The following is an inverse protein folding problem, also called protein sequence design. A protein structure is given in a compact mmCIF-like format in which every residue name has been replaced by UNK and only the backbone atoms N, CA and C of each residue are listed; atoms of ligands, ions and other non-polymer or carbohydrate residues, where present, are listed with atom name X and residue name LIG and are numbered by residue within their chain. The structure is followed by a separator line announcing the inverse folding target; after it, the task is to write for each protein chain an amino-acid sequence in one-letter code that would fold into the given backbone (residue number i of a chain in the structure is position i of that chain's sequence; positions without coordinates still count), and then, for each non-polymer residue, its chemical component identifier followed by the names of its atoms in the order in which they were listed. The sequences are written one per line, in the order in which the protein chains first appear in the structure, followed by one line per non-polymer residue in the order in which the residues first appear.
data_IF_263585927564
#
_entry.id   IF_263585927564
#
_cell.length_a   1.000
_cell.length_b   1.000
_cell.length_c   1.000
_cell.angle_alpha   90.00
_cell.angle_beta   90.00
_cell.angle_gamma   90.00
#
_symmetry.space_group_name_H-M   'P 1'
#
loop_
_entity.id
_entity.type
_entity.pdbx_description
1 polymer ?
#
# COMPACT_ATOMS: atom_id res chain seq x y z
N UNK A 1 20.09 5.25 -35.06
CA UNK A 1 19.62 3.76 -34.79
C UNK A 1 20.22 3.15 -33.35
N UNK A 2 19.80 2.71 -32.37
CA UNK A 2 19.77 3.43 -30.74
C UNK A 2 20.97 2.26 -30.23
N UNK A 3 21.44 2.38 -29.36
CA UNK A 3 22.20 1.58 -29.06
C UNK A 3 21.87 0.89 -27.30
N UNK A 4 20.21 1.71 -27.41
CA UNK A 4 19.53 1.33 -26.57
C UNK A 4 19.07 -0.65 -26.78
N UNK A 5 18.42 -1.11 -27.68
CA UNK A 5 18.28 -1.87 -28.48
C UNK A 5 19.36 -3.23 -28.11
N UNK A 6 20.72 -3.18 -27.90
CA UNK A 6 22.04 -4.18 -27.56
C UNK A 6 21.96 -4.30 -26.34
N UNK A 7 21.53 -3.73 -25.31
CA UNK A 7 21.27 -3.97 -23.55
C UNK A 7 20.54 -4.62 -22.86
N UNK A 8 19.06 -5.23 -24.14
CA UNK A 8 18.32 -5.86 -23.69
C UNK A 8 18.15 -7.50 -23.72
N UNK A 9 19.43 -7.87 -23.99
CA UNK A 9 19.52 -9.81 -24.45
C UNK A 9 20.53 -10.14 -23.68
N UNK A 10 21.18 -9.16 -22.39
CA UNK A 10 21.68 -10.09 -20.81
C UNK A 10 21.02 -10.17 -19.72
N UNK A 11 19.94 -9.67 -19.66
CA UNK A 11 19.30 -9.83 -18.31
C UNK A 11 18.62 -11.14 -17.97
N UNK A 12 18.26 -12.00 -18.89
CA UNK A 12 17.19 -13.46 -18.66
C UNK A 12 18.01 -14.63 -18.26
N UNK A 13 18.71 -14.65 -17.40
CA UNK A 13 19.80 -16.11 -17.04
C UNK A 13 19.94 -16.27 -15.53
N UNK A 14 19.29 -15.28 -14.31
CA UNK A 14 19.10 -15.69 -12.60
C UNK A 14 18.17 -15.40 -12.19
N UNK A 15 17.25 -15.88 -12.09
CA UNK A 15 16.29 -15.76 -11.12
C UNK A 15 16.06 -16.82 -10.25
N UNK A 16 17.02 -17.33 -9.90
CA UNK A 16 17.06 -18.44 -8.93
C UNK A 16 17.64 -17.60 -7.59
N UNK A 17 17.82 -16.48 -7.36
CA UNK A 17 18.46 -15.77 -6.07
C UNK A 17 17.55 -14.35 -5.78
N UNK A 18 16.23 -14.42 -5.70
CA UNK A 18 14.78 -13.92 -5.16
C UNK A 18 14.76 -13.85 -3.78
N UNK A 19 15.82 -13.97 -2.45
CA UNK A 19 16.01 -13.37 -1.15
C UNK A 19 16.50 -12.54 -0.77
N UNK A 20 17.78 -12.21 -1.59
CA UNK A 20 18.88 -10.80 -1.36
C UNK A 20 18.24 -9.34 -2.50
N UNK A 21 17.72 -9.61 -3.24
CA UNK A 21 17.53 -8.33 -3.91
C UNK A 21 16.30 -7.38 -2.97
N UNK A 22 15.32 -8.38 -2.33
CA UNK A 22 14.16 -7.64 -1.63
C UNK A 22 14.69 -6.80 -0.85
N UNK A 23 15.55 -7.22 0.08
CA UNK A 23 16.01 -6.71 1.36
C UNK A 23 16.53 -5.21 0.84
N UNK A 24 17.37 -5.46 -0.56
CA UNK A 24 18.18 -4.15 -0.35
C UNK A 24 17.12 -2.99 -0.78
N UNK A 25 15.68 -3.09 -1.44
CA UNK A 25 14.79 -2.25 -2.54
C UNK A 25 13.96 -1.59 -0.83
N UNK A 26 13.89 -2.37 0.10
CA UNK A 26 12.97 -1.58 1.66
C UNK A 26 14.48 -0.95 2.21
N UNK A 27 15.74 -1.74 2.00
CA UNK A 27 16.42 -0.41 2.73
C UNK A 27 16.70 0.74 1.80
N UNK A 28 16.97 0.78 0.68
CA UNK A 28 16.66 2.03 -0.14
C UNK A 28 15.71 3.13 0.02
N UNK A 29 14.43 2.25 0.18
CA UNK A 29 12.95 2.86 0.30
C UNK A 29 13.02 3.95 1.55
N UNK A 30 13.53 2.92 2.71
CA UNK A 30 13.33 3.52 4.20
C UNK A 30 14.38 4.91 4.00
N UNK A 31 15.48 4.65 3.24
CA UNK A 31 16.65 5.81 3.31
C UNK A 31 16.18 6.56 2.73
N UNK A 32 15.72 6.72 2.07
CA UNK A 32 14.96 7.90 0.92
C UNK A 32 13.96 8.75 1.51
N UNK A 33 13.01 7.94 2.48
CA UNK A 33 12.02 8.31 3.09
C UNK A 33 12.69 9.26 4.10
N UNK A 34 13.29 8.79 4.80
CA UNK A 34 14.71 9.68 6.01
C UNK A 34 15.69 10.71 5.77
N UNK A 35 16.10 10.48 4.59
CA UNK A 35 16.61 11.95 3.79
C UNK A 35 15.66 12.96 3.67
N UNK A 36 14.38 12.57 2.58
CA UNK A 36 13.48 13.67 2.78
C UNK A 36 12.43 14.28 4.17
N UNK A 37 12.77 13.97 5.09
CA UNK A 37 12.46 13.82 6.64
C UNK A 37 13.16 15.31 6.66
N UNK A 38 14.52 14.54 6.93
CA UNK A 38 15.75 15.71 6.70
C UNK A 38 15.71 16.79 5.79
N UNK A 39 15.85 16.76 4.69
CA UNK A 39 15.23 17.78 3.90
C UNK A 39 14.03 18.81 4.45
N UNK A 40 13.03 17.84 4.51
CA UNK A 40 11.62 19.23 4.99
C UNK A 40 11.71 19.72 6.32
N UNK A 41 12.78 18.87 7.28
CA UNK A 41 12.56 19.76 8.57
C UNK A 41 14.03 20.54 8.79
N UNK A 42 14.54 20.72 7.59
CA UNK A 42 15.51 21.92 7.60
C UNK A 42 14.70 23.06 6.64
N UNK A 43 13.39 22.58 5.92
CA UNK A 43 13.11 23.66 5.31
C UNK A 43 12.29 24.51 6.08
N UNK A 44 11.71 23.52 7.01
CA UNK A 44 11.26 23.84 8.10
C UNK A 44 11.72 24.99 9.15
N UNK A 45 12.54 24.85 9.50
CA UNK A 45 13.71 25.83 9.88
C UNK A 45 13.92 27.04 9.37
N UNK A 46 14.59 26.97 8.11
CA UNK A 46 14.77 28.00 7.51
C UNK A 46 12.91 29.09 6.91
N UNK A 47 12.03 28.26 6.71
CA UNK A 47 11.02 28.97 7.12
C UNK A 47 10.50 29.69 8.18
N UNK A 48 10.72 29.42 9.60
CA UNK A 48 11.07 29.74 11.04
C UNK A 48 11.73 30.78 10.85
N UNK A 49 13.13 30.79 10.29
CA UNK A 49 13.79 32.17 10.02
C UNK A 49 13.22 33.41 9.35
N UNK A 50 12.86 32.64 8.01
CA UNK A 50 12.39 33.70 7.36
C UNK A 50 11.08 34.22 8.21
N UNK A 51 10.19 33.91 8.95
CA UNK A 51 9.38 34.19 9.49
C UNK A 51 9.40 35.27 10.88
N UNK A 52 10.33 34.87 11.55
CA UNK A 52 11.23 35.82 12.43
C UNK A 52 11.76 37.10 12.00
N UNK A 53 12.43 37.18 10.68
CA UNK A 53 12.96 38.29 10.19
C UNK A 53 11.93 38.96 9.85
N UNK A 54 10.58 38.68 9.16
CA UNK A 54 9.78 39.35 8.56
C UNK A 54 9.30 40.02 10.11
N UNK A 55 8.88 39.29 11.25
CA UNK A 55 8.25 39.77 12.84
C UNK A 55 9.05 40.75 13.16
N UNK A 56 10.78 40.75 13.05
CA UNK A 56 11.72 42.08 13.37
C UNK A 56 11.55 42.89 12.62
N UNK A 57 11.48 42.76 11.23
CA UNK A 57 11.27 43.55 10.17
C UNK A 57 9.94 44.43 10.22
N UNK A 58 8.84 44.28 10.61
CA UNK A 58 7.29 44.97 11.11
C UNK A 58 7.51 45.83 12.48
N UNK A 59 8.32 44.98 13.42
CA UNK A 59 8.45 45.96 14.68
C UNK A 59 9.28 47.16 14.30
N UNK A 60 10.63 47.13 13.84
CA UNK A 60 11.47 48.10 12.96
C UNK A 60 10.36 48.95 11.84
N UNK A 61 9.56 48.41 11.34
CA UNK A 61 8.99 49.49 10.59
C UNK A 61 7.75 50.31 11.51
N UNK A 62 7.10 49.64 12.54
CA UNK A 62 6.11 50.35 13.30
C UNK A 62 7.05 51.51 14.10
N UNK A 63 8.43 51.30 14.83
CA UNK A 63 8.87 51.93 15.92
C UNK A 63 9.56 53.29 14.97
N UNK A 64 10.13 53.21 13.37
CA UNK A 64 10.31 54.22 12.71
C UNK A 64 9.17 54.92 12.69
N UNK A 65 7.73 54.45 12.13
CA UNK A 65 6.61 55.28 12.12
C UNK A 65 6.65 56.01 13.23
N UNK A 66 6.57 55.51 14.34
CA UNK A 66 6.69 56.36 15.46
C UNK A 66 7.78 57.43 15.73
N UNK A 67 8.81 57.05 15.55
CA UNK A 67 10.23 57.89 15.41
C UNK A 67 9.30 59.42 14.44
N UNK A 68 8.88 58.99 12.85
CA UNK A 68 8.99 59.88 11.77
C UNK A 68 7.18 60.97 12.63
N UNK A 69 6.17 60.20 13.39
CA UNK A 69 5.29 60.70 13.47
C UNK A 69 5.87 61.50 14.72
N UNK A 70 6.50 61.41 15.45
CA UNK A 70 7.22 62.59 16.50
C UNK A 70 7.88 63.67 16.01
N UNK A 71 8.73 63.71 14.75
CA UNK A 71 9.09 64.90 14.28
C UNK A 71 7.99 65.57 13.31
N UNK A 72 7.01 64.60 12.70
CA UNK A 72 6.34 65.29 12.65
C UNK A 72 5.36 66.47 13.25
N UNK A 73 5.01 65.75 15.12
CA UNK A 73 4.40 66.90 15.81
C UNK A 73 5.64 67.64 16.05
N UNK A 74 6.60 67.56 16.55
CA UNK A 74 7.51 68.52 16.58
C UNK A 74 7.87 69.88 15.87
N UNK A 75 7.70 69.21 14.36
CA UNK A 75 7.57 70.35 12.83
C UNK A 75 6.64 71.25 13.18
N UNK A 76 5.50 70.25 13.82
CA UNK A 76 4.32 71.66 13.84
C UNK A 76 4.73 72.75 14.70
N UNK A 77 5.04 72.21 16.38
CA UNK A 77 5.60 72.78 17.37
C UNK A 77 6.11 73.89 16.92
N UNK A 78 7.36 73.30 16.21
CA UNK A 78 8.48 74.69 15.84
C UNK A 78 8.03 75.80 15.19
N UNK A 79 7.01 75.31 14.51
CA UNK A 79 6.64 76.24 13.02
C UNK A 79 6.09 77.43 13.46
N UNK A 80 5.76 77.57 14.88
CA UNK A 80 4.68 78.95 15.29
C UNK A 80 6.11 79.72 15.90
N UNK A 81 7.60 78.75 16.10
CA UNK A 81 8.54 79.98 16.72
C UNK A 81 10.00 80.34 15.82
N UNK A 82 10.09 79.15 15.04
CA UNK A 82 11.50 79.05 14.44
C UNK A 82 11.37 78.06 13.60
N UNK A 83 10.81 78.79 12.64
CA UNK A 83 10.75 78.09 10.70
C UNK A 83 11.60 77.25 10.71
N UNK A 84 13.13 77.68 11.13
CA UNK A 84 14.38 77.19 10.60
C UNK A 84 14.66 75.66 11.67
N UNK A 85 14.21 75.92 12.48
CA UNK A 85 13.69 74.46 12.82
C UNK A 85 13.15 73.35 12.57
N UNK A 86 11.58 73.83 12.40
CA UNK A 86 10.88 73.07 11.75
C UNK A 86 11.02 72.95 10.24
N UNK A 87 11.64 73.33 9.44
CA UNK A 87 12.16 72.54 8.11
C UNK A 87 13.65 71.45 8.28
N UNK A 88 14.29 71.33 9.87
CA UNK A 88 15.29 70.40 9.77
C UNK A 88 14.04 68.96 10.44
N UNK A 89 13.04 69.28 11.07
CA UNK A 89 12.40 68.27 11.57
C UNK A 89 11.34 67.59 10.75
N UNK A 90 11.49 68.55 9.81
CA UNK A 90 10.68 68.15 8.31
C UNK A 90 11.44 67.30 7.34
N UNK A 91 12.70 67.91 7.05
CA UNK A 91 14.11 66.80 6.83
C UNK A 91 13.83 65.68 7.85
N UNK A 92 14.44 65.50 8.72
CA UNK A 92 14.52 64.10 9.57
C UNK A 92 12.88 63.36 9.51
N UNK A 93 11.44 63.48 9.16
CA UNK A 93 10.28 62.78 9.08
C UNK A 93 11.09 62.60 7.78
N UNK A 94 11.23 63.45 6.31
CA UNK A 94 11.12 62.81 4.96
C UNK A 94 12.73 61.24 5.41
N UNK A 95 13.19 61.64 5.70
CA UNK A 95 14.21 60.06 5.62
C UNK A 95 14.05 58.91 6.39
N UNK A 96 12.91 59.28 7.41
CA UNK A 96 12.48 58.31 8.29
C UNK A 96 11.22 57.60 7.30
N UNK A 97 10.25 58.48 6.73
CA UNK A 97 9.74 58.09 5.27
C UNK A 97 10.34 57.54 4.73
N UNK A 98 11.33 57.71 3.79
CA UNK A 98 12.18 56.80 2.67
C UNK A 98 12.59 55.68 3.68
N UNK A 99 13.12 55.55 4.65
CA UNK A 99 13.15 54.29 6.12
C UNK A 99 12.03 53.51 5.65
N UNK A 100 10.85 53.99 6.21
CA UNK A 100 9.66 53.23 6.22
C UNK A 100 9.53 52.57 4.65
N UNK A 101 9.38 53.22 3.62
CA UNK A 101 9.67 52.42 2.52
C UNK A 101 10.28 51.40 1.88
N UNK A 102 11.63 51.70 2.45
CA UNK A 102 12.45 50.38 2.61
C UNK A 102 12.01 49.27 3.25
N UNK A 103 11.61 49.35 4.50
CA UNK A 103 11.21 48.17 5.12
C UNK A 103 10.29 47.56 4.93
N UNK A 104 8.82 48.81 4.02
CA UNK A 104 7.92 48.00 3.72
C UNK A 104 7.80 47.27 2.38
N UNK A 105 8.51 47.70 1.58
CA UNK A 105 9.44 46.53 0.56
C UNK A 105 9.81 45.71 0.73
N UNK A 106 10.84 45.54 1.85
CA UNK A 106 11.69 44.16 2.91
C UNK A 106 10.57 43.16 3.34
N UNK A 107 9.29 43.68 4.34
CA UNK A 107 8.18 43.30 4.63
C UNK A 107 7.56 42.17 3.37
N UNK A 108 7.03 42.83 2.10
CA UNK A 108 6.51 42.27 1.07
C UNK A 108 7.66 41.13 0.25
N UNK A 109 8.79 41.45 0.39
CA UNK A 109 9.98 40.03 -0.11
C UNK A 109 9.66 38.99 0.62
N UNK A 110 10.15 39.52 2.18
CA UNK A 110 10.24 38.57 3.07
C UNK A 110 8.63 37.59 2.42
N UNK A 111 7.13 38.29 2.84
CA UNK A 111 5.89 37.68 2.74
C UNK A 111 5.61 36.74 1.36
N UNK A 112 6.52 37.07 0.03
CA UNK A 112 6.08 36.21 -0.94
C UNK A 112 7.03 35.19 -0.59
N UNK A 113 8.43 35.09 0.10
CA UNK A 113 9.17 34.45 -0.02
C UNK A 113 8.50 33.03 0.67
N UNK A 114 8.06 33.63 1.96
CA UNK A 114 7.64 32.75 3.10
C UNK A 114 6.52 32.03 2.80
N UNK A 115 5.30 32.65 1.74
CA UNK A 115 4.68 31.94 1.13
C UNK A 115 4.86 30.75 -0.07
N UNK A 116 6.00 31.49 -0.56
CA UNK A 116 6.49 29.99 -1.64
C UNK A 116 7.17 29.21 -0.86
N UNK A 117 7.92 29.34 0.65
CA UNK A 117 8.45 28.36 1.19
C UNK A 117 7.89 27.80 1.66
N UNK A 118 6.47 28.53 2.52
CA UNK A 118 5.41 27.44 2.80
C UNK A 118 4.36 26.08 2.06
N UNK A 119 4.46 26.66 0.49
CA UNK A 119 3.79 25.79 -0.06
C UNK A 119 4.72 24.59 -0.42
N UNK A 120 5.84 25.21 -1.24
CA UNK A 120 6.98 24.00 -1.13
C UNK A 120 7.29 23.09 0.08
N UNK A 121 7.21 23.30 1.05
CA UNK A 121 7.38 22.40 2.18
C UNK A 121 5.99 21.49 2.25
N UNK A 122 4.75 22.25 2.06
CA UNK A 122 3.34 21.33 2.52
C UNK A 122 3.08 20.44 0.90
N UNK A 123 3.81 21.13 0.31
CA UNK A 123 3.65 19.66 -1.09
C UNK A 123 4.59 18.33 -1.05
N UNK A 124 6.11 19.21 -0.38
CA UNK A 124 7.16 17.87 0.16
C UNK A 124 6.36 17.14 0.98
N UNK A 125 5.66 17.48 1.77
CA UNK A 125 5.10 17.08 3.13
C UNK A 125 3.87 16.10 2.63
N UNK A 126 3.27 16.71 1.55
CA UNK A 126 2.12 15.43 0.81
C UNK A 126 2.63 14.46 0.14
N UNK A 127 3.81 14.87 -0.33
CA UNK A 127 4.64 13.77 -1.06
C UNK A 127 5.03 12.43 -0.34
N UNK A 128 5.67 13.13 1.14
CA UNK A 128 6.45 12.05 1.62
C UNK A 128 5.35 11.21 2.21
N UNK A 129 4.31 11.83 2.88
CA UNK A 129 2.85 11.14 3.34
C UNK A 129 2.66 10.03 2.13
N UNK A 130 2.71 10.33 1.29
CA UNK A 130 2.04 9.22 -0.04
C UNK A 130 3.09 8.64 -0.62
N UNK A 131 4.34 8.87 -0.27
CA UNK A 131 5.44 7.34 -0.22
C UNK A 131 5.42 6.70 0.98
N UNK A 132 4.88 7.52 2.20
CA UNK A 132 4.95 6.39 3.44
C UNK A 132 3.87 5.63 3.28
N UNK A 133 3.15 5.72 2.91
CA UNK A 133 1.61 4.80 2.80
C UNK A 133 1.66 3.69 1.90
N UNK A 134 2.57 4.23 0.71
CA UNK A 134 2.78 3.10 -0.66
C UNK A 134 3.93 2.14 -0.19
N UNK A 135 5.11 2.84 0.63
CA UNK A 135 5.95 1.74 1.07
C UNK A 135 5.36 0.86 2.65
N UNK A 136 4.28 1.04 3.03
CA UNK A 136 3.51 0.51 4.06
C UNK A 136 2.56 -0.64 3.57
N UNK A 137 2.27 -0.12 2.25
CA UNK A 137 1.06 -0.72 1.17
C UNK A 137 2.06 -2.46 0.71
N UNK A 138 3.35 -1.79 0.02
CA UNK A 138 4.56 -2.91 -0.40
C UNK A 138 4.71 -3.89 0.59
N UNK A 139 5.55 -3.32 2.09
CA UNK A 139 5.17 -4.29 3.07
C UNK A 139 4.83 -4.84 3.48
N UNK A 140 3.05 -4.63 3.66
CA UNK A 140 2.21 -5.72 3.70
C UNK A 140 1.81 -6.50 2.56
N UNK A 141 2.48 -6.08 1.26
CA UNK A 141 2.37 -7.42 -0.06
C UNK A 141 3.46 -8.27 0.55
N UNK A 142 4.22 -7.74 1.06
CA UNK A 142 5.63 -8.98 0.74
C UNK A 142 5.39 -9.37 2.02
N UNK A 143 5.02 -9.56 2.98
CA UNK A 143 4.41 -9.96 4.52
C UNK A 143 3.13 -11.57 3.94
N UNK A 144 3.12 -10.70 2.74
CA UNK A 144 1.54 -11.27 2.51
C UNK A 144 2.41 -12.95 1.54
N UNK A 145 3.28 -12.24 0.28
CA UNK A 145 4.04 -13.51 -0.37
C UNK A 145 4.68 -14.12 0.29
N UNK A 146 5.79 -13.90 1.61
CA UNK A 146 6.28 -14.04 2.31
C UNK A 146 5.44 -15.57 2.96
N UNK A 147 4.37 -15.27 3.58
CA UNK A 147 3.46 -16.05 4.37
C UNK A 147 3.03 -17.50 3.48
N UNK A 148 2.46 -17.01 2.08
CA UNK A 148 2.22 -18.01 1.18
C UNK A 148 3.15 -18.71 0.53
N UNK A 149 4.56 -18.24 0.72
CA UNK A 149 5.51 -19.20 -0.12
C UNK A 149 6.05 -19.90 1.16
N UNK A 150 6.18 -19.47 2.16
CA UNK A 150 6.15 -20.42 3.42
C UNK A 150 5.16 -21.61 3.57
N UNK A 151 3.74 -21.05 3.16
CA UNK A 151 2.63 -21.97 3.67
C UNK A 151 3.05 -23.08 2.02
N UNK A 152 3.36 -22.95 1.11
CA UNK A 152 3.59 -23.51 -0.35
C UNK A 152 4.98 -24.36 0.25
N UNK A 153 5.85 -23.78 0.66
CA UNK A 153 7.36 -24.93 1.08
C UNK A 153 6.94 -25.85 1.78
N UNK A 154 6.01 -25.66 3.14
CA UNK A 154 5.39 -26.57 4.25
C UNK A 154 4.35 -27.59 3.75
N UNK A 155 3.74 -26.84 2.90
CA UNK A 155 2.43 -27.97 2.41
C UNK A 155 2.52 -28.65 1.20
N UNK A 156 3.97 -28.09 0.72
CA UNK A 156 4.14 -29.38 -1.10
C UNK A 156 4.39 -30.28 -0.65
N UNK A 157 5.40 -30.84 0.29
CA UNK A 157 5.91 -31.94 0.58
C UNK A 157 5.35 -32.88 1.62
N UNK A 158 3.88 -32.15 2.69
CA UNK A 158 2.97 -32.91 2.93
C UNK A 158 1.82 -33.17 2.25
N UNK A 159 1.41 -32.43 1.37
CA UNK A 159 0.53 -32.93 0.79
C UNK A 159 0.42 -33.98 -0.38
N UNK A 160 1.29 -33.78 -0.50
CA UNK A 160 1.69 -34.96 -1.81
C UNK A 160 2.04 -36.21 -0.92
N UNK A 161 2.43 -36.35 0.37
CA UNK A 161 2.66 -37.06 1.18
C UNK A 161 1.19 -37.52 1.97
N UNK A 162 0.55 -36.94 2.23
CA UNK A 162 -0.26 -36.95 2.63
C UNK A 162 -1.66 -37.84 1.36
N UNK A 163 -1.64 -37.37 0.40
CA UNK A 163 -2.34 -37.59 -1.04
C UNK A 163 -1.87 -39.05 -1.37
N UNK A 164 -0.53 -39.22 -1.04
CA UNK A 164 -0.19 -40.61 -0.96
C UNK A 164 -0.63 -41.64 -0.20
N UNK A 165 -0.85 -41.04 1.24
CA UNK A 165 -1.05 -41.81 2.22
C UNK A 165 -3.00 -42.36 2.44
N UNK A 166 -3.42 -40.97 1.55
CA UNK A 166 -4.93 -41.54 1.18
C UNK A 166 -4.93 -42.30 0.15
N UNK A 167 -4.32 -42.33 -1.17
CA UNK A 167 -4.22 -43.41 -2.09
C UNK A 167 -3.91 -44.94 -1.33
N UNK A 168 -2.75 -44.48 -0.49
CA UNK A 168 -2.36 -45.69 -0.18
C UNK A 168 -3.83 -47.17 1.07
N UNK A 169 -4.17 -45.16 1.81
CA UNK A 169 -5.51 -45.63 2.48
C UNK A 169 -6.61 -46.16 1.77
N UNK A 170 -6.43 -45.80 0.74
CA UNK A 170 -7.73 -46.78 -0.45
C UNK A 170 -7.97 -47.34 -1.21
N UNK A 171 -6.31 -47.95 -1.36
CA UNK A 171 -6.05 -49.22 -2.24
C UNK A 171 -6.19 -50.27 -0.61
N UNK A 172 -5.70 -49.91 0.08
CA UNK A 172 -6.08 -50.63 1.76
C UNK A 172 -7.48 -51.17 2.23
N UNK A 173 -8.26 -49.86 1.27
CA UNK A 173 -9.88 -50.42 1.97
C UNK A 173 -10.28 -50.77 0.48
N UNK A 174 -9.88 -50.16 -0.54
CA UNK A 174 -10.09 -51.40 -1.69
C UNK A 174 -9.97 -52.76 -1.50
N UNK A 175 -8.88 -53.23 -0.91
CA UNK A 175 -8.58 -54.60 -0.34
C UNK A 175 -8.91 -55.31 0.68
N UNK A 176 -9.55 -54.25 1.66
CA UNK A 176 -10.18 -54.42 2.42
C UNK A 176 -11.83 -55.26 1.92
N UNK A 177 -12.54 -54.44 1.21
CA UNK A 177 -13.81 -54.63 0.41
C UNK A 177 -13.48 -55.72 -0.69
N UNK A 178 -12.35 -55.96 -1.11
CA UNK A 178 -11.87 -57.18 -2.02
C UNK A 178 -11.72 -58.27 -0.33
N UNK A 179 -10.77 -58.34 0.32
CA UNK A 179 -10.87 -59.12 1.54
C UNK A 179 -12.38 -59.58 2.35
N UNK A 180 -13.01 -58.64 1.95
CA UNK A 180 -13.94 -58.64 2.92
C UNK A 180 -15.64 -58.82 1.98
N UNK A 181 -15.17 -59.61 0.88
CA UNK A 181 -15.51 -60.51 -0.30
C UNK A 181 -15.26 -61.47 0.81
N UNK A 182 -15.92 -61.49 1.90
CA UNK A 182 -16.41 -63.13 2.25
C UNK A 182 -17.01 -63.57 1.33
N UNK A 183 -16.60 -64.99 1.00
CA UNK A 183 -17.14 -65.36 0.41
C UNK A 183 -18.75 -65.77 0.72
N UNK A 184 -19.62 -65.55 -0.44
CA UNK A 184 -20.91 -65.84 0.13
C UNK A 184 -20.70 -67.12 0.51
N UNK A 185 -21.51 -67.48 1.89
CA UNK A 185 -20.95 -68.82 1.90
C UNK A 185 -22.33 -68.99 1.24
N UNK A 186 -21.99 -69.93 0.10
CA UNK A 186 -23.17 -70.54 -0.72
C UNK A 186 -23.90 -71.34 0.09
N UNK A 187 -24.84 -70.66 0.35
CA UNK A 187 -26.62 -71.79 1.43
C UNK A 187 -26.95 -72.77 0.67
N UNK A 188 -25.81 -73.74 0.03
CA UNK A 188 -26.22 -74.61 -0.45
C UNK A 188 -28.10 -75.04 -0.53
N UNK A 189 -27.79 -74.83 0.44
CA UNK A 189 -29.03 -75.79 0.91
C UNK A 189 -30.49 -74.73 0.26
N UNK A 190 -30.22 -73.30 1.00
CA UNK A 190 -30.78 -72.48 -0.05
C UNK A 190 -30.71 -72.52 -1.83
N UNK A 191 -29.48 -72.47 -2.25
CA UNK A 191 -29.49 -72.85 -3.71
C UNK A 191 -30.24 -73.83 -3.96
N UNK A 192 -30.64 -75.40 -3.02
CA UNK A 192 -31.49 -76.55 -3.75
C UNK A 192 -32.70 -76.20 -3.68
N UNK A 193 -33.24 -75.50 -2.25
CA UNK A 193 -34.66 -74.61 -2.53
C UNK A 193 -35.10 -74.11 -3.38
N UNK A 194 -34.11 -73.31 -3.85
CA UNK A 194 -33.92 -72.34 -5.05
C UNK A 194 -34.21 -72.73 -6.15
N UNK A 195 -33.45 -73.93 -6.55
CA UNK A 195 -33.37 -74.98 -7.83
C UNK A 195 -35.11 -75.24 -7.75
N UNK A 196 -35.32 -76.22 -6.91
CA UNK A 196 -36.27 -77.25 -6.70
C UNK A 196 -38.05 -76.26 -6.99
N UNK A 197 -37.53 -74.91 -6.34
CA UNK A 197 -39.17 -74.04 -6.29
C UNK A 197 -39.10 -73.34 -7.78
N UNK A 198 -37.85 -73.41 -8.02
CA UNK A 198 -38.12 -72.30 -9.68
C UNK A 198 -38.24 -73.50 -10.24
N UNK A 199 -37.47 -74.78 -10.46
CA UNK A 199 -38.54 -76.16 -10.90
C UNK A 199 -39.74 -76.08 -11.35
N UNK A 200 -40.54 -75.91 -9.85
CA UNK A 200 -41.85 -76.38 -9.78
C UNK A 200 -42.63 -75.15 -10.12
N UNK A 201 -41.67 -73.76 -10.39
CA UNK A 201 -42.74 -72.76 -10.82
C UNK A 201 -42.55 -72.75 -12.37
N UNK A 202 -41.53 -73.13 -13.17
CA UNK A 202 -41.23 -73.26 -14.41
C UNK A 202 -42.42 -74.50 -14.94
N UNK A 203 -42.63 -75.31 -13.86
CA UNK A 203 -43.02 -76.76 -14.57
C UNK A 203 -44.93 -76.31 -14.72
N UNK A 204 -45.17 -75.70 -13.28
CA UNK A 204 -46.58 -74.57 -13.25
C UNK A 204 -46.82 -73.72 -14.65
N UNK A 205 -45.51 -72.82 -14.50
CA UNK A 205 -45.96 -72.31 -16.20
C UNK A 205 -46.07 -72.62 -17.40
N UNK A 206 -45.29 -74.06 -17.59
CA UNK A 206 -44.89 -74.71 -18.81
C UNK A 206 -46.73 -75.28 -18.86
N UNK A 207 -47.23 -75.55 -17.51
CA UNK A 207 -48.38 -76.53 -17.72
C UNK A 207 -49.65 -75.17 -18.15
N UNK A 208 -49.32 -74.05 -17.59
CA UNK A 208 -50.32 -73.07 -17.61
C UNK A 208 -50.09 -72.62 -19.66
N UNK A 209 -48.72 -72.64 -19.91
CA UNK A 209 -48.61 -72.77 -21.48
C UNK A 209 -49.10 -73.22 -22.40
N UNK A 210 -48.96 -74.70 -21.72
CA UNK A 210 -49.80 -75.87 -22.90
C UNK A 210 -51.12 -76.38 -22.67
N UNK A 211 -51.90 -75.90 -21.53
CA UNK A 211 -53.58 -75.37 -21.33
C UNK A 211 -53.81 -73.88 -22.01
N UNK A 212 -53.13 -73.15 -22.37
CA UNK A 212 -53.25 -72.23 -23.10
C UNK A 212 -52.90 -72.30 -24.61
N UNK A 213 -52.13 -73.31 -25.30
CA UNK A 213 -52.23 -73.86 -26.53
C UNK A 213 -53.62 -74.70 -26.59
N UNK A 214 -53.77 -75.57 -26.24
CA UNK A 214 -54.73 -76.58 -26.04
C UNK A 214 -55.62 -75.78 -26.50
N UNK A 215 -56.25 -74.89 -25.56
CA UNK A 215 -57.81 -73.87 -25.39
C UNK A 215 -57.73 -72.92 -26.79
N UNK A 216 -56.60 -72.88 -27.38
CA UNK A 216 -56.07 -72.10 -28.58
C UNK A 216 -56.31 -72.96 -29.69
N UNK A 217 -56.28 -74.30 -29.79
CA UNK A 217 -56.53 -75.57 -30.83
C UNK A 217 -57.81 -76.11 -30.59
N UNK A 218 -58.81 -75.57 -29.95
CA UNK A 218 -60.30 -75.87 -30.38
C UNK A 218 -61.09 -74.72 -31.30
#
# INVERSE_FOLDING_TARGET
MSIVKRLSTTLISRIDNLVGDIENHEALIKAAIDEQKKKIAAAKIQLRKIKVSETHTVERLEAEAERTLKWQQRALKEAEHDESKALLCLQRRQKGLEQQAKLREMVAEYRVTRERVAQDVAQCEGALKSLMQKHELMRARQSSVDAMSAINETGGADFDHLQASFDRWEIRLAQGEMGDRELDSIDLLEQEYRADENDQVLRLQLAELIQGQQSLSE
#
